data_IF_733049032367
#
_entry.id   IF_733049032367
#
_cell.length_a   1.000
_cell.length_b   1.000
_cell.length_c   1.000
_cell.angle_alpha   90.00
_cell.angle_beta   90.00
_cell.angle_gamma   90.00
#
_symmetry.space_group_name_H-M   'P 1'
#
loop_
_entity.id
_entity.type
_entity.pdbx_description
1 polymer ?
#
# COMPACT_ATOMS: atom_id res chain seq x y z
N UNK A 1 -7.60 5.64 -20.80
CA UNK A 1 -6.86 4.98 -19.48
C UNK A 1 -7.81 4.38 -18.54
N UNK A 2 -7.90 3.01 -17.67
CA UNK A 2 -8.79 3.12 -17.07
C UNK A 2 -9.04 3.88 -15.79
N UNK A 3 -10.02 4.01 -15.23
CA UNK A 3 -10.21 4.92 -14.14
C UNK A 3 -9.70 4.01 -12.63
N UNK A 4 -8.95 4.88 -12.01
CA UNK A 4 -8.52 4.61 -10.98
C UNK A 4 -9.28 4.72 -9.56
N UNK A 5 -9.53 3.87 -9.10
CA UNK A 5 -10.43 3.79 -7.66
C UNK A 5 -10.04 5.53 -6.60
N UNK A 6 -10.76 6.18 -6.66
CA UNK A 6 -10.54 7.46 -5.54
C UNK A 6 -10.29 6.78 -4.33
N UNK A 7 -8.85 7.25 -3.66
CA UNK A 7 -9.12 6.92 -2.30
C UNK A 7 -9.91 7.31 -1.50
N UNK A 8 -10.53 6.73 -0.45
CA UNK A 8 -11.70 7.10 0.43
C UNK A 8 -10.90 8.15 1.59
N UNK A 9 -11.34 8.86 2.21
CA UNK A 9 -11.24 9.90 3.64
C UNK A 9 -10.86 9.00 4.76
N UNK A 10 -9.22 8.92 5.29
CA UNK A 10 -8.89 8.28 6.34
C UNK A 10 -7.99 7.43 6.10
N UNK A 11 -8.29 6.44 4.39
CA UNK A 11 -7.59 5.36 3.98
C UNK A 11 -6.43 5.41 4.06
N UNK A 12 -6.02 3.79 4.55
CA UNK A 12 -4.48 3.37 4.52
C UNK A 12 -4.26 3.52 3.26
N UNK A 13 -3.43 3.44 2.56
CA UNK A 13 -2.79 2.52 1.36
C UNK A 13 -2.59 1.50 1.71
N UNK A 14 -2.89 0.27 2.69
CA UNK A 14 -2.43 -0.81 2.18
C UNK A 14 -4.12 -1.58 2.33
N UNK A 15 -5.11 -0.33 2.44
CA UNK A 15 -6.70 -0.73 2.28
C UNK A 15 -6.82 -0.38 1.24
N UNK A 16 -6.84 0.67 0.67
CA UNK A 16 -6.87 0.90 -0.79
C UNK A 16 -6.65 0.25 -1.98
N UNK A 17 -4.64 -0.21 -1.87
CA UNK A 17 -4.42 -1.19 -2.56
C UNK A 17 -5.11 -2.24 -2.77
N UNK A 18 -5.81 -2.97 -1.58
CA UNK A 18 -6.50 -4.05 -1.67
C UNK A 18 -7.69 -3.98 -2.37
N UNK A 19 -8.89 -3.02 -1.66
CA UNK A 19 -9.75 -1.99 -2.53
C UNK A 19 -9.74 -2.29 -3.97
N UNK A 20 -8.72 -1.73 -3.99
CA UNK A 20 -8.54 -1.23 -6.05
C UNK A 20 -8.10 -2.28 -6.86
N UNK A 21 -7.62 -3.84 -6.17
CA UNK A 21 -7.03 -4.71 -6.73
C UNK A 21 -7.85 -5.58 -6.98
N UNK A 22 -9.19 -5.71 -5.61
CA UNK A 22 -9.88 -6.54 -5.98
C UNK A 22 -10.76 -6.15 -6.83
N UNK A 23 -11.25 -5.03 -7.11
CA UNK A 23 -11.92 -3.91 -7.71
C UNK A 23 -11.89 -4.15 -9.35
N UNK A 24 -10.82 -3.86 -9.88
CA UNK A 24 -10.38 -3.59 -11.24
C UNK A 24 -9.25 -4.63 -11.68
N UNK A 25 -8.64 -5.15 -10.71
CA UNK A 25 -7.63 -6.40 -10.92
C UNK A 25 -6.14 -5.45 -10.74
N UNK A 26 -4.51 -6.24 -11.16
CA UNK A 26 -3.58 -5.36 -11.41
C UNK A 26 -3.04 -5.58 -12.45
N UNK A 27 -2.95 -4.06 -12.83
CA UNK A 27 -2.06 -4.15 -14.59
C UNK A 27 -0.70 -4.66 -14.92
N UNK A 28 0.00 -4.51 -13.84
CA UNK A 28 1.51 -5.51 -13.47
C UNK A 28 2.46 -3.87 -13.29
N UNK A 29 1.77 -2.79 -12.76
CA UNK A 29 2.68 -1.83 -12.59
C UNK A 29 1.78 -0.94 -10.93
N UNK A 30 2.59 0.35 -10.50
CA UNK A 30 2.13 1.24 -9.61
C UNK A 30 1.22 1.96 -9.77
N UNK A 31 0.33 1.62 -10.24
CA UNK A 31 -0.61 2.90 -11.15
C UNK A 31 -1.59 2.98 -10.08
N UNK A 32 -1.80 1.90 -8.66
CA UNK A 32 -2.53 2.31 -7.62
C UNK A 32 -1.95 3.40 -6.64
N UNK A 33 -1.10 2.61 -6.69
CA UNK A 33 0.19 2.98 -5.62
C UNK A 33 0.84 4.41 -5.60
N UNK A 34 0.52 4.71 -6.96
CA UNK A 34 1.50 6.38 -7.23
C UNK A 34 -0.14 7.16 -7.32
N UNK A 35 -1.37 6.70 -7.94
CA UNK A 35 -2.21 7.57 -7.37
C UNK A 35 -2.46 7.33 -6.21
N UNK A 36 -2.52 6.90 -5.30
CA UNK A 36 -2.71 7.22 -3.97
C UNK A 36 -1.44 7.91 -3.69
N UNK A 37 -0.58 8.16 -3.79
CA UNK A 37 0.47 8.84 -3.33
C UNK A 37 0.05 10.32 -3.49
N UNK A 38 -0.22 10.71 -5.30
CA UNK A 38 -0.74 11.54 -5.39
C UNK A 38 -1.85 12.12 -5.06
N UNK A 39 -2.65 11.87 -4.45
CA UNK A 39 -4.00 12.06 -4.14
C UNK A 39 -3.97 12.35 -2.67
N UNK A 40 -3.29 11.45 -1.47
CA UNK A 40 -3.28 10.95 -0.57
C UNK A 40 -1.90 11.26 0.80
N UNK A 41 -0.89 11.32 -0.16
CA UNK A 41 0.43 11.32 0.68
C UNK A 41 1.58 12.28 -0.35
N UNK A 42 1.20 13.31 -0.94
CA UNK A 42 2.44 13.90 -1.98
C UNK A 42 4.14 13.94 -1.38
N UNK A 43 3.87 13.55 -0.30
CA UNK A 43 5.10 14.19 -0.14
C UNK A 43 6.61 12.64 0.44
N UNK A 44 5.38 11.62 0.07
CA UNK A 44 6.04 10.09 -0.15
C UNK A 44 6.42 9.83 -1.51
N UNK A 45 7.46 10.73 -2.06
CA UNK A 45 8.37 10.50 -3.27
C UNK A 45 9.01 9.06 -3.45
N UNK A 46 9.43 8.51 -2.58
CA UNK A 46 10.24 7.88 -2.65
C UNK A 46 9.95 6.38 -2.21
N UNK A 47 8.28 6.40 -2.04
CA UNK A 47 7.24 5.40 -1.59
C UNK A 47 7.54 3.92 -3.00
N UNK A 48 7.72 4.23 -4.41
CA UNK A 48 7.64 3.54 -5.58
C UNK A 48 8.86 2.40 -5.60
N UNK A 49 9.75 3.38 -5.21
CA UNK A 49 11.30 3.17 -5.34
C UNK A 49 11.54 2.00 -4.01
N UNK A 50 10.69 2.39 -2.60
CA UNK A 50 11.02 1.41 -1.63
C UNK A 50 10.01 -0.27 -1.72
N UNK A 51 9.09 0.10 -2.40
CA UNK A 51 8.14 -1.09 -2.51
C UNK A 51 8.86 -1.91 -3.68
N UNK A 52 9.96 -1.44 -4.60
CA UNK A 52 10.47 -2.28 -5.47
C UNK A 52 11.43 -2.83 -4.50
N UNK A 53 12.30 -2.62 -3.99
CA UNK A 53 13.47 -2.63 -3.12
C UNK A 53 12.74 -3.85 -2.04
N UNK A 54 11.55 -3.96 -1.95
CA UNK A 54 11.21 -4.87 -0.98
C UNK A 54 10.02 -6.39 -1.84
N UNK A 55 10.40 -6.12 -2.98
CA UNK A 55 10.10 -6.78 -4.37
C UNK A 55 8.25 -6.65 -4.27
N UNK A 56 8.25 -5.28 -4.54
CA UNK A 56 7.01 -4.92 -4.92
C UNK A 56 7.22 -3.80 -6.12
N UNK A 57 6.69 -4.59 -7.22
CA UNK A 57 7.02 -4.39 -8.82
C UNK A 57 5.72 -4.12 -9.04
N UNK A 58 4.42 -4.55 -8.61
CA UNK A 58 3.25 -4.19 -9.22
C UNK A 58 2.46 -3.82 -7.89
N UNK A 59 1.34 -2.92 -7.82
CA UNK A 59 0.26 -3.31 -6.40
C UNK A 59 0.06 -4.32 -6.31
N UNK A 60 -0.24 -5.34 -7.14
CA UNK A 60 -0.13 -6.94 -6.35
C UNK A 60 0.46 -7.00 -5.40
N UNK A 61 1.76 -7.14 -5.93
CA UNK A 61 3.17 -7.63 -5.08
C UNK A 61 3.43 -6.66 -3.89
N UNK A 62 2.91 -5.45 -4.28
CA UNK A 62 3.14 -4.83 -2.85
C UNK A 62 2.30 -5.20 -1.94
N UNK A 63 1.10 -6.01 -1.74
CA UNK A 63 0.12 -6.67 -1.00
C UNK A 63 0.93 -7.67 -0.66
N UNK A 64 1.78 -8.55 -1.72
CA UNK A 64 2.08 -9.90 -1.54
C UNK A 64 4.07 -9.66 -0.72
N UNK A 65 4.34 -8.69 -0.93
CA UNK A 65 5.89 -8.76 -0.34
C UNK A 65 5.93 -7.59 0.46
N UNK A 66 5.63 -6.66 0.02
CA UNK A 66 6.11 -5.57 0.83
C UNK A 66 5.09 -5.34 2.29
N UNK A 67 3.99 -5.48 2.11
CA UNK A 67 2.57 -5.06 3.44
C UNK A 67 1.73 -6.16 3.50
N UNK A 68 1.69 -6.37 4.49
CA UNK A 68 1.06 -7.94 5.13
C UNK A 68 -0.13 -8.02 5.72
N UNK A 69 -1.23 -8.70 5.80
CA UNK A 69 -2.13 -8.78 6.52
C UNK A 69 -1.79 -9.24 8.34
N UNK A 70 -2.19 -8.80 9.35
CA UNK A 70 -1.79 -9.14 10.69
C UNK A 70 -2.54 -9.69 11.49
N UNK A 71 -4.13 -9.05 11.02
CA UNK A 71 -5.27 -9.11 12.14
C UNK A 71 -5.81 -10.36 11.27
N UNK A 72 -6.61 -11.09 11.95
CA UNK A 72 -7.79 -12.46 11.45
C UNK A 72 -8.41 -11.77 10.34
N UNK A 73 -9.39 -10.83 10.49
CA UNK A 73 -10.32 -9.58 9.97
C UNK A 73 -9.56 -9.46 8.78
N UNK A 74 -8.53 -8.96 8.51
CA UNK A 74 -7.57 -8.48 7.28
C UNK A 74 -6.92 -9.63 6.83
N UNK A 75 -6.83 -11.33 7.22
CA UNK A 75 -6.48 -12.57 6.89
C UNK A 75 -7.72 -12.89 6.21
N UNK A 76 -8.73 -12.98 6.71
CA UNK A 76 -9.67 -13.53 6.09
C UNK A 76 -10.30 -12.88 5.05
N UNK A 77 -10.39 -11.58 5.13
CA UNK A 77 -10.72 -10.72 3.62
C UNK A 77 -9.67 -11.18 2.52
N UNK A 78 -8.39 -10.82 2.85
CA UNK A 78 -7.44 -11.68 1.76
C UNK A 78 -7.52 -12.93 1.24
N UNK A 79 -7.82 -13.81 1.69
CA UNK A 79 -7.86 -15.31 1.64
C UNK A 79 -9.11 -15.24 1.06
N UNK A 80 -10.37 -14.61 0.87
CA UNK A 80 -11.91 -15.30 0.48
C UNK A 80 -11.95 -14.05 -0.36
N UNK A 81 -11.16 -12.97 -0.79
CA UNK A 81 -11.49 -11.48 -1.48
C UNK A 81 -12.47 -10.67 -1.32
N UNK A 82 -12.82 -10.63 0.12
CA UNK A 82 -13.73 -9.97 0.95
C UNK A 82 -13.74 -8.91 1.23
N UNK A 83 -14.72 -7.80 1.47
CA UNK A 83 -14.35 -6.65 1.71
C UNK A 83 -13.95 -6.21 3.27
N UNK A 84 -12.71 -5.77 3.15
CA UNK A 84 -12.32 -4.84 4.32
C UNK A 84 -12.82 -3.84 4.63
N UNK A 85 -12.79 -3.39 5.99
CA UNK A 85 -12.88 -1.80 6.36
C UNK A 85 -11.73 -1.50 7.15
N UNK A 86 -11.57 -0.36 6.40
CA UNK A 86 -10.31 0.18 7.16
C UNK A 86 -10.59 0.83 8.12
N UNK A 87 -9.18 0.43 9.28
CA UNK A 87 -9.52 1.52 10.45
C UNK A 87 -8.77 2.75 10.79
N UNK A 88 -8.86 3.53 9.48
CA UNK A 88 -7.97 4.27 9.24
C UNK A 88 -7.02 4.90 9.87
N UNK A 89 -6.63 6.43 8.92
CA UNK A 89 -5.02 7.09 9.31
C UNK A 89 -5.59 8.18 9.54
N UNK A 90 -3.85 9.16 9.54
CA UNK A 90 -4.10 10.39 9.10
C UNK A 90 -3.73 10.80 7.94
N UNK A 91 -4.60 11.92 7.31
CA UNK A 91 -4.09 12.45 5.83
C UNK A 91 -2.40 12.44 5.61
N UNK A 92 -1.67 12.25 4.46
CA UNK A 92 -0.87 12.47 4.30
C UNK A 92 0.27 11.36 4.56
N UNK A 93 -0.15 10.29 4.84
CA UNK A 93 0.49 9.11 5.52
C UNK A 93 0.53 7.91 4.31
N UNK A 94 1.25 7.59 4.04
CA UNK A 94 1.51 5.77 3.48
C UNK A 94 1.49 4.62 4.44
N UNK A 95 1.60 4.84 5.89
CA UNK A 95 1.18 3.80 6.90
C UNK A 95 0.07 3.09 6.73
N UNK A 96 0.49 1.90 6.94
CA UNK A 96 -0.83 0.88 7.42
C UNK A 96 -1.90 1.81 8.47
N UNK A 97 -3.15 1.30 8.28
CA UNK A 97 -3.78 0.96 9.52
C UNK A 97 -3.61 -0.29 10.50
N UNK A 98 -3.86 -0.43 11.23
CA UNK A 98 -3.80 -1.78 12.59
C UNK A 98 -4.19 -3.24 11.61
N UNK A 99 -5.04 -3.19 10.68
CA UNK A 99 -5.03 -4.50 9.51
C UNK A 99 -4.01 -4.89 9.04
N UNK A 100 -2.48 -4.18 8.81
CA UNK A 100 -1.26 -4.56 8.17
C UNK A 100 0.02 -4.16 8.60
N UNK A 101 0.90 -4.97 8.25
CA UNK A 101 2.59 -4.56 8.78
C UNK A 101 3.42 -4.36 7.29
N UNK A 102 4.14 -3.13 7.51
CA UNK A 102 5.06 -2.96 6.55
C UNK A 102 6.70 -3.66 6.85
N UNK A 103 6.68 -4.76 5.81
CA UNK A 103 7.87 -5.51 5.76
C UNK A 103 8.87 -4.58 6.09
N UNK A 104 9.65 -4.81 7.08
CA UNK A 104 11.48 -3.96 7.25
C UNK A 104 12.27 -4.60 6.54
N UNK A 105 13.56 -3.51 6.06
CA UNK A 105 14.18 -3.09 5.06
C UNK A 105 14.54 -2.47 4.16
N UNK A 106 13.90 -1.04 5.12
CA UNK A 106 13.70 -0.08 4.12
C UNK A 106 13.08 1.33 5.41
N UNK A 107 13.62 2.25 5.26
CA UNK A 107 13.83 3.37 6.30
C UNK A 107 12.07 3.77 5.44
N UNK A 108 11.05 3.49 6.42
CA UNK A 108 9.41 4.18 6.19
C UNK A 108 9.98 5.97 7.31
N UNK A 109 10.16 6.77 6.65
CA UNK A 109 10.18 8.17 7.29
C UNK A 109 10.82 9.08 6.43
N UNK A 110 10.49 10.41 6.42
CA UNK A 110 11.73 11.33 5.63
C UNK A 110 12.58 11.68 5.76
N UNK A 111 13.57 10.76 5.78
CA UNK A 111 14.74 11.30 5.96
C UNK A 111 15.12 10.88 4.63
N UNK A 112 16.16 11.00 3.80
CA UNK A 112 17.03 10.64 2.26
C UNK A 112 16.75 8.90 2.58
N UNK A 113 16.52 8.82 1.56
CA UNK A 113 17.02 6.46 1.41
C UNK A 113 18.10 6.28 1.32
N UNK A 114 18.72 5.43 2.44
CA UNK A 114 20.07 5.41 2.58
C UNK A 114 19.47 3.30 2.44
N UNK A 115 20.52 2.85 1.42
CA UNK A 115 20.32 1.04 1.55
C UNK A 115 20.96 0.87 2.74
N UNK A 116 20.46 0.13 3.82
CA UNK A 116 21.32 0.01 5.05
C UNK A 116 21.95 -1.60 3.63
N UNK A 117 23.51 -1.62 4.32
CA UNK A 117 24.44 -2.28 3.38
C UNK A 117 24.22 -4.02 4.24
N UNK A 118 23.83 -4.99 4.47
CA UNK A 118 23.69 -5.96 5.28
C UNK A 118 25.40 -5.78 5.98
#
# INVERSE_FOLDING_TARGET
>A
MPAVLEPVDHECLACYLYRAVCAQGCDGTHLSLLSYRDASAPRATAIDRKMQLLGGFCDCEVLANAIRPITREAIQAVDNDENLVCKGVRRGTIQPCEHWLMRRGVQWGGGQFRRRSA
#
